data_IF_760416148713
#
_entry.id   IF_760416148713
#
_cell.length_a   1.000
_cell.length_b   1.000
_cell.length_c   1.000
_cell.angle_alpha   90.00
_cell.angle_beta   90.00
_cell.angle_gamma   90.00
#
_symmetry.space_group_name_H-M   'P 1'
#
loop_
_entity.id
_entity.type
_entity.pdbx_description
1 polymer ?
#
# COMPACT_ATOMS: atom_id res chain seq x y z
N UNK A 1 37.66 9.86 -1.74
CA UNK A 1 37.79 10.50 -0.40
C UNK A 1 36.88 10.20 0.01
N UNK A 2 37.00 10.04 1.27
CA UNK A 2 35.16 9.52 2.02
C UNK A 2 35.11 10.80 2.60
N UNK A 3 34.01 11.47 2.28
CA UNK A 3 32.82 12.38 2.82
C UNK A 3 32.17 11.19 4.15
N UNK A 4 32.44 11.21 4.64
CA UNK A 4 32.44 11.16 6.20
C UNK A 4 30.82 11.74 6.05
N UNK A 5 29.79 11.49 6.80
CA UNK A 5 28.77 12.22 7.25
C UNK A 5 28.76 13.01 8.65
N UNK A 6 28.80 13.83 8.18
CA UNK A 6 28.87 14.89 9.60
C UNK A 6 27.74 15.01 10.47
N UNK A 7 27.69 14.02 11.24
CA UNK A 7 26.54 13.76 12.14
C UNK A 7 26.99 15.40 13.10
N UNK A 8 25.74 16.55 13.31
CA UNK A 8 25.97 17.50 13.74
C UNK A 8 26.34 16.75 15.82
N UNK A 9 26.01 17.64 16.67
CA UNK A 9 26.56 17.41 18.39
C UNK A 9 25.49 16.21 18.64
N UNK A 10 24.57 16.75 17.93
CA UNK A 10 22.78 15.65 18.68
C UNK A 10 22.67 14.43 17.63
N UNK A 11 23.69 13.93 16.44
CA UNK A 11 23.41 12.80 16.06
C UNK A 11 22.63 12.94 14.56
N UNK A 12 22.51 14.39 14.15
CA UNK A 12 21.79 14.66 13.09
C UNK A 12 22.49 15.07 12.04
N UNK A 13 22.28 14.30 10.78
CA UNK A 13 22.81 14.30 9.36
C UNK A 13 22.57 15.69 8.99
N UNK A 14 23.46 16.56 8.42
CA UNK A 14 23.19 17.55 7.98
C UNK A 14 22.44 17.31 6.75
N UNK A 15 21.79 18.59 6.74
CA UNK A 15 20.96 18.69 5.05
C UNK A 15 21.71 19.55 4.64
N UNK A 16 22.15 19.21 3.28
CA UNK A 16 22.10 20.05 2.12
C UNK A 16 21.32 20.89 1.84
N UNK A 17 21.64 22.10 2.44
CA UNK A 17 20.65 23.47 1.89
C UNK A 17 21.05 23.67 0.37
N UNK A 18 19.92 23.60 -0.05
CA UNK A 18 19.34 23.90 -1.35
C UNK A 18 18.80 23.03 -2.53
N UNK A 19 18.13 22.50 -2.08
CA UNK A 19 17.76 20.88 -2.99
C UNK A 19 16.14 21.62 -3.70
N UNK A 20 15.80 22.87 -4.00
CA UNK A 20 14.45 22.95 -3.84
C UNK A 20 13.98 22.54 -5.23
N UNK A 21 14.86 21.93 -6.09
CA UNK A 21 14.49 21.79 -7.95
C UNK A 21 15.10 20.38 -7.89
N UNK A 22 15.45 19.05 -7.24
CA UNK A 22 15.55 17.83 -7.48
C UNK A 22 15.08 17.17 -8.38
N UNK A 23 15.55 16.94 -9.55
CA UNK A 23 15.05 15.96 -10.31
C UNK A 23 14.22 14.62 -9.52
N UNK A 24 13.35 14.07 -10.15
CA UNK A 24 12.65 12.93 -9.37
C UNK A 24 13.68 11.60 -9.26
N UNK A 25 14.74 11.30 -9.57
CA UNK A 25 15.80 10.75 -9.56
C UNK A 25 16.48 10.34 -8.63
N UNK A 26 16.92 11.86 -8.36
CA UNK A 26 17.81 12.48 -7.08
C UNK A 26 16.96 12.62 -5.83
N UNK A 27 15.60 12.40 -6.11
CA UNK A 27 14.81 12.40 -4.78
C UNK A 27 14.49 10.52 -4.67
N UNK A 28 14.52 10.11 -5.18
CA UNK A 28 14.24 8.29 -5.35
C UNK A 28 15.29 8.02 -4.05
N UNK A 29 16.24 7.87 -3.77
CA UNK A 29 16.88 7.60 -3.01
C UNK A 29 17.17 7.72 -1.42
N UNK A 30 16.49 8.77 -1.29
CA UNK A 30 16.16 9.66 -0.26
C UNK A 30 14.76 9.18 -0.18
N UNK A 31 14.03 9.41 -0.93
CA UNK A 31 12.40 8.52 -0.47
C UNK A 31 12.73 6.78 0.36
N UNK A 32 13.89 6.30 -0.61
CA UNK A 32 13.62 4.64 -0.43
C UNK A 32 14.13 4.95 1.56
N UNK A 33 15.47 5.61 1.42
CA UNK A 33 15.84 5.69 3.16
C UNK A 33 14.60 6.01 4.27
N UNK A 34 14.08 7.25 3.66
CA UNK A 34 12.82 7.62 4.68
C UNK A 34 12.12 6.40 4.85
N UNK A 35 11.58 5.39 4.14
CA UNK A 35 10.30 4.56 3.99
C UNK A 35 10.83 3.44 4.96
N UNK A 36 12.63 3.16 4.32
CA UNK A 36 12.76 2.16 5.30
C UNK A 36 13.20 2.73 6.57
N UNK A 37 13.68 3.82 7.01
CA UNK A 37 13.48 4.28 8.19
C UNK A 37 12.46 4.52 9.14
N UNK A 38 11.33 4.57 8.42
CA UNK A 38 10.36 4.59 9.00
C UNK A 38 9.65 3.83 9.27
N UNK A 39 9.81 2.80 8.59
CA UNK A 39 9.36 0.99 8.38
C UNK A 39 7.94 1.06 8.28
N UNK A 40 7.06 1.77 8.14
CA UNK A 40 5.36 1.67 7.81
C UNK A 40 4.62 2.19 6.22
N UNK A 41 3.50 2.64 6.47
CA UNK A 41 3.07 2.96 5.49
C UNK A 41 3.32 5.03 5.72
N UNK A 42 3.73 5.44 4.58
CA UNK A 42 3.86 7.42 4.20
C UNK A 42 2.93 7.49 3.70
N UNK A 43 2.35 8.29 3.93
CA UNK A 43 1.38 8.91 2.99
C UNK A 43 2.52 9.71 2.33
N UNK A 44 1.68 10.35 1.06
CA UNK A 44 2.79 11.15 -0.12
C UNK A 44 2.40 12.56 0.40
N UNK A 45 1.39 13.24 1.11
CA UNK A 45 1.81 14.34 1.66
C UNK A 45 2.62 14.46 3.10
N UNK A 46 2.57 13.56 4.29
CA UNK A 46 3.96 13.21 4.59
C UNK A 46 5.09 13.55 4.17
N UNK A 47 5.41 12.37 3.07
CA UNK A 47 6.80 12.44 2.76
C UNK A 47 7.18 13.46 2.33
N UNK A 48 5.98 13.99 1.24
CA UNK A 48 6.40 15.38 0.52
C UNK A 48 6.99 16.90 1.76
N UNK A 49 6.67 16.52 3.21
CA UNK A 49 6.46 17.60 3.99
C UNK A 49 7.90 17.08 4.63
N UNK A 50 8.04 16.00 4.57
CA UNK A 50 9.58 15.80 5.46
C UNK A 50 10.73 15.91 4.23
N UNK A 51 10.39 15.31 2.88
CA UNK A 51 11.62 15.43 1.94
C UNK A 51 11.72 17.56 1.61
N UNK A 52 10.60 18.02 2.35
CA UNK A 52 10.87 19.53 1.42
C UNK A 52 10.17 19.57 0.11
N UNK A 53 9.58 18.93 -0.81
CA UNK A 53 9.00 18.68 -2.10
C UNK A 53 7.59 18.86 -2.24
N UNK A 54 6.91 19.63 -3.53
CA UNK A 54 6.10 18.83 -3.85
C UNK A 54 5.07 17.43 -4.12
N UNK A 55 3.71 17.19 -3.20
CA UNK A 55 3.21 15.76 -3.55
C UNK A 55 3.54 15.03 -4.43
N UNK A 56 3.69 15.76 -6.00
CA UNK A 56 3.61 15.06 -7.49
C UNK A 56 5.10 15.16 -7.71
N UNK A 57 6.34 15.33 -6.99
CA UNK A 57 7.44 15.31 -6.88
C UNK A 57 7.72 14.14 -6.51
N UNK A 58 7.28 13.74 -5.13
CA UNK A 58 7.26 12.85 -4.39
C UNK A 58 6.80 11.70 -4.93
N UNK A 59 5.29 11.82 -5.53
CA UNK A 59 4.47 10.59 -6.61
C UNK A 59 5.33 10.22 -7.50
N UNK A 60 6.42 11.05 -8.45
CA UNK A 60 7.03 10.20 -9.75
C UNK A 60 8.14 10.46 -9.25
N UNK A 61 8.80 10.60 -8.12
CA UNK A 61 10.11 10.06 -7.27
C UNK A 61 9.66 8.43 -6.63
N UNK A 62 8.39 8.06 -6.37
CA UNK A 62 7.98 6.82 -6.25
C UNK A 62 8.30 5.60 -7.67
N UNK A 63 7.68 6.56 -8.39
CA UNK A 63 7.57 6.00 -9.72
C UNK A 63 8.76 5.05 -10.03
N UNK A 64 10.13 6.23 -9.78
CA UNK A 64 11.77 5.95 -10.40
C UNK A 64 11.90 4.72 -9.36
N UNK A 65 11.72 4.68 -7.52
CA UNK A 65 12.33 4.05 -6.96
C UNK A 65 11.21 2.66 -6.83
N UNK A 66 10.59 2.32 -7.38
CA UNK A 66 9.93 1.03 -7.57
C UNK A 66 10.29 0.32 -9.04
N UNK A 67 10.62 1.45 -9.92
CA UNK A 67 11.62 0.25 -11.23
C UNK A 67 12.74 0.49 -10.48
N UNK A 68 13.76 0.91 -9.60
CA UNK A 68 14.93 0.51 -9.60
C UNK A 68 14.92 -0.56 -8.37
N UNK A 69 13.48 -0.66 -7.62
CA UNK A 69 13.53 -1.84 -6.79
C UNK A 69 13.23 -3.41 -7.78
N UNK A 70 13.26 -3.44 -8.92
CA UNK A 70 12.91 -4.72 -9.96
C UNK A 70 14.01 -5.51 -9.66
N UNK A 71 13.58 -6.66 -9.61
CA UNK A 71 14.65 -7.63 -9.39
C UNK A 71 15.80 -8.02 -8.06
N UNK A 72 15.18 -7.02 -6.98
CA UNK A 72 15.29 -6.92 -5.48
C UNK A 72 15.12 -7.73 -4.79
N UNK A 73 15.34 -8.23 -3.17
CA UNK A 73 14.68 -8.65 -2.86
C UNK A 73 13.21 -7.28 -1.73
N UNK A 74 13.35 -6.51 -2.17
CA UNK A 74 12.27 -5.48 -1.48
C UNK A 74 11.12 -4.62 -2.97
N UNK A 75 10.15 -4.40 -2.41
CA UNK A 75 9.00 -3.30 -3.57
C UNK A 75 8.72 -2.38 -2.73
N UNK A 76 8.36 -1.19 -3.35
CA UNK A 76 7.34 -0.56 -3.10
C UNK A 76 6.14 -0.72 -3.88
N UNK A 77 5.49 -0.63 -2.24
CA UNK A 77 3.96 -0.44 -2.94
C UNK A 77 3.57 0.56 -2.53
N UNK A 78 1.97 0.79 -3.58
CA UNK A 78 1.76 2.19 -4.10
C UNK A 78 0.15 2.37 -4.10
N UNK A 79 -0.41 3.60 -3.09
CA UNK A 79 -1.92 3.76 -3.82
C UNK A 79 -1.52 5.37 -3.92
N UNK A 80 -2.41 6.08 -5.03
CA UNK A 80 -2.86 7.64 -5.28
C UNK A 80 -2.24 8.15 -4.41
N UNK A 81 -2.43 7.67 -2.96
CA UNK A 81 -2.26 8.54 -1.33
C UNK A 81 -1.24 8.21 -0.29
N UNK A 82 -0.31 7.13 -0.78
CA UNK A 82 0.55 6.67 0.15
C UNK A 82 1.35 5.77 -0.35
N UNK A 83 2.90 5.21 -0.11
CA UNK A 83 3.77 4.47 0.01
C UNK A 83 3.84 3.30 0.82
N UNK A 84 4.69 2.10 0.62
CA UNK A 84 5.15 1.76 1.79
C UNK A 84 6.59 0.77 0.63
N UNK A 85 7.70 0.34 1.59
CA UNK A 85 8.65 -0.30 1.01
C UNK A 85 8.15 -1.54 2.44
N UNK A 86 8.04 -2.26 1.36
CA UNK A 86 7.96 -4.28 1.99
C UNK A 86 8.86 -5.17 1.27
N UNK A 87 8.59 -6.06 1.71
CA UNK A 87 9.82 -7.74 1.19
C UNK A 87 8.77 -8.10 0.09
N UNK A 88 9.42 -8.74 -1.14
CA UNK A 88 8.84 -9.15 -1.70
C UNK A 88 8.41 -10.44 -2.10
N UNK A 89 7.16 -10.96 -2.25
CA UNK A 89 6.42 -12.27 -1.93
C UNK A 89 7.44 -13.39 -2.13
N UNK A 90 8.27 -13.51 -3.32
CA UNK A 90 9.29 -14.30 -3.58
C UNK A 90 10.21 -14.62 -2.30
N UNK A 91 10.41 -13.40 -1.52
CA UNK A 91 11.59 -13.67 -0.74
C UNK A 91 10.65 -13.81 0.72
N UNK A 92 9.84 -14.48 0.86
CA UNK A 92 8.95 -14.96 2.23
C UNK A 92 9.69 -15.95 2.30
N UNK A 93 10.18 -17.24 1.85
CA UNK A 93 10.86 -18.43 2.83
C UNK A 93 12.04 -17.76 3.75
N UNK A 94 12.83 -16.43 3.23
CA UNK A 94 13.27 -15.92 4.11
C UNK A 94 13.29 -15.35 4.87
N UNK A 95 12.38 -14.48 5.28
CA UNK A 95 11.09 -13.26 6.23
C UNK A 95 11.01 -14.42 7.14
N UNK A 96 10.63 -15.35 6.60
CA UNK A 96 8.79 -16.64 7.34
C UNK A 96 10.55 -17.10 8.31
N UNK A 97 11.50 -17.55 7.95
CA UNK A 97 12.63 -18.57 8.94
C UNK A 97 13.45 -17.56 9.67
N UNK A 98 13.26 -16.10 9.54
CA UNK A 98 14.01 -14.82 10.79
C UNK A 98 12.52 -14.74 11.50
N UNK A 99 11.75 -14.03 11.46
CA UNK A 99 10.76 -13.88 11.88
C UNK A 99 9.95 -15.05 13.07
N UNK A 100 9.26 -16.05 11.98
CA UNK A 100 8.83 -17.18 13.10
C UNK A 100 7.31 -16.77 12.80
N UNK A 101 6.82 -15.53 12.17
CA UNK A 101 5.47 -15.10 12.27
C UNK A 101 4.36 -15.89 12.98
N UNK A 102 3.53 -15.71 13.06
CA UNK A 102 2.45 -16.33 13.66
C UNK A 102 1.46 -16.88 12.61
N UNK A 103 0.64 -17.54 12.11
CA UNK A 103 -0.46 -17.85 10.76
C UNK A 103 -1.33 -17.09 10.81
N UNK A 104 -0.91 -15.84 10.18
CA UNK A 104 -2.56 -15.07 10.07
C UNK A 104 -3.49 -15.94 10.04
N UNK A 105 -4.50 -15.86 10.96
CA UNK A 105 -5.87 -16.54 10.88
C UNK A 105 -6.39 -16.32 9.10
N UNK A 106 -7.05 -17.36 8.80
CA UNK A 106 -7.39 -17.17 7.01
C UNK A 106 -8.63 -16.56 7.14
N UNK A 107 -8.73 -15.80 6.14
CA UNK A 107 -9.98 -15.24 5.75
C UNK A 107 -11.11 -16.41 5.42
N UNK A 108 -12.48 -15.65 5.76
CA UNK A 108 -13.53 -16.71 5.37
C UNK A 108 -13.93 -16.42 4.19
N UNK A 109 -14.62 -17.65 3.59
CA UNK A 109 -14.86 -17.33 1.90
C UNK A 109 -15.72 -16.35 1.70
N UNK A 110 -16.70 -15.73 2.73
CA UNK A 110 -17.55 -14.73 2.52
C UNK A 110 -16.34 -13.46 2.94
N UNK A 111 -15.55 -13.45 3.55
CA UNK A 111 -14.72 -12.46 3.78
C UNK A 111 -14.39 -11.89 2.23
N UNK A 112 -13.68 -13.53 1.51
CA UNK A 112 -12.62 -13.38 0.57
C UNK A 112 -13.58 -12.74 -0.70
N UNK A 113 -15.05 -13.26 -0.71
CA UNK A 113 -15.85 -12.53 -2.12
C UNK A 113 -15.90 -11.17 -2.02
N UNK A 114 -16.19 -11.15 -0.82
CA UNK A 114 -16.57 -9.34 -0.37
C UNK A 114 -15.20 -8.47 -0.74
N UNK A 115 -14.03 -8.95 0.09
CA UNK A 115 -12.73 -8.01 -0.50
C UNK A 115 -12.64 -8.06 -2.18
N UNK A 116 -12.52 -9.11 -2.45
CA UNK A 116 -12.78 -9.01 -4.06
C UNK A 116 -13.34 -8.32 -4.92
N UNK A 117 -14.68 -8.32 -4.04
CA UNK A 117 -15.79 -7.20 -4.86
C UNK A 117 -15.30 -5.67 -4.71
N UNK A 118 -15.21 -4.96 -3.37
CA UNK A 118 -14.48 -4.17 -2.85
C UNK A 118 -12.95 -3.88 -4.28
N UNK A 119 -12.17 -4.72 -3.93
CA UNK A 119 -10.84 -5.01 -4.74
C UNK A 119 -11.01 -4.43 -6.49
N UNK A 120 -12.29 -5.01 -6.87
CA UNK A 120 -12.44 -4.50 -8.37
C UNK A 120 -13.80 -3.48 -9.01
N UNK A 121 -14.02 -3.47 -7.54
CA UNK A 121 -15.15 -2.20 -8.06
C UNK A 121 -15.29 -0.68 -7.23
N UNK A 122 -13.87 -0.88 -6.56
CA UNK A 122 -13.80 0.67 -5.70
C UNK A 122 -13.82 1.31 -6.48
N UNK A 123 -14.21 3.07 -6.35
CA UNK A 123 -14.76 3.06 -5.17
C UNK A 123 -16.39 2.33 -5.02
N UNK A 124 -16.79 2.19 -4.00
CA UNK A 124 -18.15 1.18 -3.28
C UNK A 124 -18.61 1.03 -2.75
N UNK A 125 -20.53 1.11 -2.46
CA UNK A 125 -21.23 1.32 -1.39
C UNK A 125 -21.15 0.32 -0.90
N UNK A 126 -21.57 -0.42 0.44
CA UNK A 126 -21.84 -1.15 1.15
C UNK A 126 -23.26 -1.96 0.51
N UNK A 127 -24.21 -1.15 -0.30
CA UNK A 127 -25.56 -1.39 -0.72
C UNK A 127 -25.39 -2.04 -2.20
N UNK A 128 -24.21 -1.80 -2.85
CA UNK A 128 -23.66 -2.05 -4.36
C UNK A 128 -23.08 -3.41 -3.77
N UNK A 129 -22.27 -3.63 -2.72
CA UNK A 129 -21.54 -4.90 -2.52
C UNK A 129 -22.39 -5.76 -2.41
N UNK A 130 -23.95 -5.83 -1.32
CA UNK A 130 -25.17 -6.68 -0.62
C UNK A 130 -25.55 -7.28 -2.26
N UNK A 131 -25.99 -5.89 -2.93
CA UNK A 131 -26.73 -6.30 -4.16
C UNK A 131 -26.15 -7.40 -4.85
N UNK A 132 -24.44 -7.57 -5.14
CA UNK A 132 -24.06 -8.51 -5.85
C UNK A 132 -23.87 -9.90 -4.86
N UNK A 133 -23.26 -9.51 -3.57
CA UNK A 133 -23.73 -10.57 -2.53
C UNK A 133 -24.95 -11.42 -2.63
N UNK A 134 -26.04 -10.69 -2.76
CA UNK A 134 -27.34 -11.45 -2.32
C UNK A 134 -28.04 -10.86 -0.78
N UNK A 135 -26.85 -11.22 0.14
CA UNK A 135 -26.78 -10.98 1.76
C UNK A 135 -26.42 -9.97 2.23
N UNK A 136 -26.96 -9.48 3.54
CA UNK A 136 -26.16 -8.69 4.39
C UNK A 136 -24.92 -8.76 4.55
N UNK A 137 -23.98 -7.59 3.93
CA UNK A 137 -22.77 -7.63 4.40
C UNK A 137 -21.54 -6.76 5.54
N UNK A 138 -22.82 -6.22 6.65
CA UNK A 138 -22.17 -5.38 7.25
C UNK A 138 -20.97 -6.31 8.60
N UNK A 139 -21.18 -7.44 8.90
CA UNK A 139 -20.56 -7.80 9.92
C UNK A 139 -18.93 -7.85 9.29
N UNK A 140 -19.15 -8.50 7.46
CA UNK A 140 -17.72 -8.66 7.02
C UNK A 140 -17.16 -7.39 6.56
N UNK A 141 -17.83 -6.17 6.35
CA UNK A 141 -17.35 -5.03 5.93
C UNK A 141 -16.56 -4.82 7.21
N UNK A 142 -17.09 -4.56 8.33
CA UNK A 142 -16.71 -4.35 9.52
C UNK A 142 -15.29 -4.97 9.79
N UNK A 143 -15.26 -6.26 9.98
CA UNK A 143 -13.90 -7.44 9.69
C UNK A 143 -12.82 -7.42 9.18
N UNK A 144 -12.90 -6.47 7.65
CA UNK A 144 -12.25 -6.37 6.60
C UNK A 144 -11.69 -4.98 6.93
N UNK A 145 -12.63 -4.36 7.38
CA UNK A 145 -11.91 -2.69 8.51
C UNK A 145 -11.47 -3.03 9.22
N UNK A 146 -11.30 -3.64 10.42
CA UNK A 146 -10.50 -4.26 11.33
C UNK A 146 -9.42 -3.98 10.77
N UNK A 147 -9.37 -5.23 10.49
CA UNK A 147 -8.06 -5.68 9.44
C UNK A 147 -7.51 -5.12 8.45
N UNK A 148 -8.02 -4.05 8.45
CA UNK A 148 -6.98 -3.13 7.67
C UNK A 148 -7.00 -3.25 6.31
N UNK A 149 -7.69 -4.46 5.89
CA UNK A 149 -7.78 -4.79 4.20
C UNK A 149 -8.55 -3.71 3.39
N UNK A 150 -9.62 -3.20 3.85
CA UNK A 150 -10.55 -2.21 3.14
C UNK A 150 -10.47 -0.38 4.15
N UNK A 151 -10.62 0.27 3.86
CA UNK A 151 -11.14 1.39 4.65
C UNK A 151 -12.62 2.66 3.93
N UNK A 152 -12.65 3.29 4.59
CA UNK A 152 -13.44 4.28 4.12
C UNK A 152 -12.70 5.49 2.99
N UNK A 153 -12.95 5.42 1.39
CA UNK A 153 -11.81 5.67 1.01
C UNK A 153 -13.33 7.26 0.51
N UNK A 154 -14.10 7.62 1.09
CA UNK A 154 -14.48 8.60 0.70
C UNK A 154 -16.42 8.60 0.76
N UNK A 155 -17.46 9.83 0.76
CA UNK A 155 -18.67 9.76 0.79
C UNK A 155 -19.19 9.93 -0.74
N UNK A 156 -20.31 8.94 -0.87
CA UNK A 156 -21.10 9.37 -1.95
C UNK A 156 -21.54 10.56 -1.72
N UNK A 157 -22.38 11.43 -3.10
CA UNK A 157 -22.37 12.66 -2.93
C UNK A 157 -24.56 12.19 -3.74
N UNK A 158 -24.98 11.77 -2.71
CA UNK A 158 -26.59 11.37 -2.64
C UNK A 158 -26.58 11.08 -1.21
N UNK A 159 -28.17 11.32 -1.40
CA UNK A 159 -28.91 11.59 0.29
C UNK A 159 -28.49 9.86 1.17
N UNK A 160 -28.19 10.36 2.18
CA UNK A 160 -27.70 9.66 3.29
C UNK A 160 -26.22 9.34 3.20
N UNK A 161 -25.74 10.21 2.36
CA UNK A 161 -23.92 10.18 1.66
C UNK A 161 -23.28 9.13 2.39
N UNK A 162 -23.75 8.03 1.57
CA UNK A 162 -23.23 6.33 1.88
C UNK A 162 -21.65 6.37 1.99
N UNK A 163 -21.24 5.41 2.53
CA UNK A 163 -19.46 5.41 2.64
C UNK A 163 -19.33 4.37 1.78
N UNK A 164 -17.76 4.88 1.14
CA UNK A 164 -17.29 4.65 -0.13
C UNK A 164 -16.24 3.77 0.31
N UNK A 165 -16.35 2.47 0.43
CA UNK A 165 -15.06 1.11 0.30
C UNK A 165 -14.07 1.10 -0.74
N UNK A 166 -13.10 1.26 -0.40
CA UNK A 166 -11.47 0.78 -1.20
C UNK A 166 -10.28 0.28 -0.13
N UNK A 167 -9.58 -0.87 -1.24
CA UNK A 167 -8.11 -1.38 -0.73
C UNK A 167 -7.43 -0.36 0.00
N UNK A 168 -6.94 -1.26 0.75
CA UNK A 168 -5.32 -0.39 1.52
C UNK A 168 -4.31 -0.70 1.03
N UNK A 169 -2.89 -0.66 1.29
CA UNK A 169 -1.46 -0.97 0.87
C UNK A 169 -1.60 -2.46 2.05
N UNK A 170 -2.45 -2.75 3.27
CA UNK A 170 -2.34 -3.78 3.56
C UNK A 170 -2.89 -5.03 2.71
N UNK A 171 -3.87 -4.64 1.73
CA UNK A 171 -4.58 -5.60 1.04
C UNK A 171 -3.15 -5.69 0.19
N UNK A 172 -3.30 -4.67 -0.66
CA UNK A 172 -1.61 -5.21 -1.88
C UNK A 172 -0.57 -5.90 -0.97
N UNK A 173 -0.46 -5.85 0.20
CA UNK A 173 0.58 -7.17 0.84
C UNK A 173 -0.33 -7.90 0.78
N UNK A 174 -1.26 -8.21 1.38
CA UNK A 174 -1.94 -10.08 1.51
C UNK A 174 -1.82 -10.53 0.37
N UNK A 175 -2.02 -9.84 -1.09
CA UNK A 175 -2.22 -10.82 -2.30
C UNK A 175 -0.87 -10.15 -3.17
N UNK A 176 0.15 -9.47 -2.77
CA UNK A 176 1.43 -9.79 -3.41
C UNK A 176 1.63 -8.55 -4.24
N UNK A 177 1.21 -7.49 -4.45
CA UNK A 177 0.68 -6.69 -5.97
C UNK A 177 1.67 -5.47 -4.97
N UNK A 178 2.36 -4.65 -6.40
CA UNK A 178 2.64 -3.13 -6.28
C UNK A 178 1.65 -2.17 -5.82
N UNK A 179 1.05 -2.55 -6.97
CA UNK A 179 -0.54 -1.43 -6.77
C UNK A 179 -1.94 -2.32 -7.50
N UNK A 180 -3.05 -1.09 -6.88
CA UNK A 180 -4.31 -2.26 -7.40
C UNK A 180 -4.29 -2.53 -9.15
N UNK A 181 -3.80 -1.30 -9.69
CA UNK A 181 -3.67 -1.43 -11.38
C UNK A 181 -3.11 -2.79 -11.29
N UNK A 182 -2.31 -4.17 -10.33
CA UNK A 182 -1.52 -4.93 -11.15
C UNK A 182 -2.35 -6.00 -11.23
N UNK A 183 -3.98 -5.68 -10.40
CA UNK A 183 -4.72 -7.05 -10.02
C UNK A 183 -5.31 -7.87 -11.67
N UNK A 184 -5.22 -9.32 -11.80
CA UNK A 184 -5.49 -9.72 -13.12
C UNK A 184 -7.07 -9.28 -13.57
N UNK A 185 -7.11 -9.32 -14.43
CA UNK A 185 -8.93 -8.75 -15.18
C UNK A 185 -9.32 -10.09 -14.89
N UNK A 186 -11.03 -9.76 -14.16
CA UNK A 186 -11.62 -10.85 -13.77
C UNK A 186 -11.44 -12.32 -14.89
N UNK A 187 -11.74 -12.04 -16.16
CA UNK A 187 -12.04 -12.84 -16.92
C UNK A 187 -10.92 -14.19 -16.98
N UNK A 188 -9.53 -13.51 -16.37
CA UNK A 188 -8.34 -14.43 -16.14
C UNK A 188 -7.93 -15.03 -14.79
N UNK A 189 -9.10 -14.59 -13.86
CA UNK A 189 -9.75 -15.44 -12.37
C UNK A 189 -9.72 -16.49 -12.30
N UNK A 190 -8.67 -17.51 -11.93
CA UNK A 190 -9.35 -19.26 -11.75
C UNK A 190 -10.16 -19.00 -11.16
N UNK A 191 -11.25 -20.22 -11.81
CA UNK A 191 -12.29 -20.49 -10.85
C UNK A 191 -11.89 -21.31 -9.53
N UNK A 192 -12.47 -20.69 -8.45
CA UNK A 192 -12.10 -21.13 -7.07
C UNK A 192 -12.50 -22.50 -6.69
N UNK A 193 -11.77 -23.23 -6.49
CA UNK A 193 -12.23 -25.25 -6.71
C UNK A 193 -13.17 -24.36 -5.29
N UNK A 194 -14.23 -25.42 -5.35
CA UNK A 194 -15.49 -25.48 -4.64
C UNK A 194 -14.60 -25.86 -2.72
N UNK A 195 -14.23 -25.60 -2.26
CA UNK A 195 -13.66 -25.77 -0.75
C UNK A 195 -15.04 -26.51 -0.10
N UNK A 196 -15.10 -27.82 0.09
CA UNK A 196 -16.24 -28.51 1.02
C UNK A 196 -15.60 -28.29 2.37
#
# INVERSE_FOLDING_TARGET
>A
MDELLVLDVFGRAAVPEGTSDAEPEDLAPALEALCFALGREVSIAEAAAILERSPSAVARAAGVLAMDLRGRGLMLQRSETAIQLVTRPEMAWAVQRALHPERPSRLSRAAMETLAIVAYRQPVTKAVIESIRGVDCEAVLEHLTERRLIADVARQDTPGHPRLFGTTLRFLQLVGLEQIDDLPPVSEMPVLPDFE
#
